data_IF_340714208342
#
_entry.id   IF_340714208342
#
_cell.length_a   1.000
_cell.length_b   1.000
_cell.length_c   1.000
_cell.angle_alpha   90.00
_cell.angle_beta   90.00
_cell.angle_gamma   90.00
#
_symmetry.space_group_name_H-M   'P 1'
#
loop_
_entity.id
_entity.type
_entity.pdbx_description
1 polymer ?
#
# COMPACT_ATOMS: atom_id res chain seq x y z
N UNK A 1 19.35 -5.71 9.37
CA UNK A 1 20.69 -5.90 9.15
C UNK A 1 21.45 -5.04 8.25
N UNK A 2 23.31 -5.00 8.24
CA UNK A 2 24.15 -4.70 7.56
C UNK A 2 23.75 -5.58 6.69
N UNK A 3 24.26 -5.13 5.23
CA UNK A 3 24.47 -5.86 3.33
C UNK A 3 25.10 -4.98 2.74
N UNK A 4 26.32 -5.53 2.27
CA UNK A 4 27.12 -4.83 1.29
C UNK A 4 25.98 -5.11 0.50
N UNK A 5 25.80 -4.25 -0.82
CA UNK A 5 25.03 -4.19 -1.69
C UNK A 5 25.85 -4.08 -3.35
N UNK A 6 27.36 -4.04 -2.80
CA UNK A 6 28.69 -4.07 -4.09
C UNK A 6 28.59 -2.85 -4.50
N UNK A 7 28.92 -2.99 -5.84
CA UNK A 7 29.19 -1.58 -6.31
C UNK A 7 28.20 -1.03 -7.34
N UNK A 8 27.56 -0.18 -7.32
CA UNK A 8 26.52 0.29 -8.47
C UNK A 8 26.64 1.43 -8.95
N UNK A 9 26.21 1.81 -10.35
CA UNK A 9 26.38 3.03 -11.29
C UNK A 9 25.28 3.85 -10.62
N UNK A 10 24.88 5.48 -10.62
CA UNK A 10 23.88 5.78 -10.97
C UNK A 10 22.83 5.86 -9.26
N UNK A 11 21.90 6.23 -9.55
CA UNK A 11 21.07 6.40 -8.30
C UNK A 11 20.69 5.21 -7.35
N UNK A 12 21.03 3.62 -7.73
CA UNK A 12 21.01 2.24 -7.02
C UNK A 12 22.43 2.77 -6.00
N UNK A 13 21.54 2.10 -4.95
CA UNK A 13 22.06 1.95 -3.63
C UNK A 13 23.42 1.10 -3.64
N UNK A 14 24.95 1.19 -2.79
CA UNK A 14 25.63 0.30 -3.13
C UNK A 14 26.37 0.65 -1.51
N UNK A 15 27.72 -0.46 -1.59
CA UNK A 15 28.30 -0.46 -0.48
C UNK A 15 27.41 -0.91 0.56
N UNK A 16 27.93 -1.00 1.56
CA UNK A 16 28.07 -1.74 3.30
C UNK A 16 26.97 -0.63 3.50
N UNK A 17 25.66 -1.22 3.67
CA UNK A 17 24.83 -0.20 4.93
C UNK A 17 23.51 -0.89 5.32
N UNK A 18 22.80 -0.39 6.17
CA UNK A 18 21.20 -0.85 6.52
C UNK A 18 20.31 -1.15 5.77
N UNK A 19 19.72 -2.49 5.78
CA UNK A 19 19.07 -2.81 4.56
C UNK A 19 17.77 -3.64 5.90
N UNK A 20 16.35 -3.42 5.36
CA UNK A 20 15.19 -4.01 5.90
C UNK A 20 14.77 -5.29 5.13
N UNK A 21 15.17 -6.50 5.71
CA UNK A 21 14.11 -7.24 5.29
C UNK A 21 12.71 -7.31 5.09
N UNK A 22 12.23 -7.49 4.18
CA UNK A 22 10.76 -7.42 3.59
C UNK A 22 10.14 -8.68 3.74
N UNK A 23 11.03 -9.91 3.07
CA UNK A 23 10.66 -11.46 3.05
C UNK A 23 9.27 -11.83 4.36
N UNK A 24 9.09 -12.84 4.19
CA UNK A 24 8.02 -13.32 5.46
C UNK A 24 9.12 -14.44 6.00
N UNK A 25 8.42 -14.56 6.84
CA UNK A 25 9.30 -15.74 8.07
C UNK A 25 9.48 -16.82 7.50
N UNK A 26 8.15 -17.35 6.68
CA UNK A 26 8.23 -18.66 6.35
C UNK A 26 9.14 -18.94 5.09
N UNK A 27 9.44 -17.70 4.02
CA UNK A 27 10.72 -17.87 3.09
C UNK A 27 11.63 -17.84 4.00
N UNK A 28 11.84 -16.80 5.02
CA UNK A 28 13.31 -16.56 5.55
C UNK A 28 14.04 -18.30 6.14
N UNK A 29 13.02 -19.00 7.05
CA UNK A 29 13.27 -20.23 7.20
C UNK A 29 13.67 -21.49 6.20
N UNK A 30 13.16 -21.04 4.84
CA UNK A 30 13.53 -22.65 4.09
C UNK A 30 14.36 -21.68 2.64
N UNK A 31 14.96 -20.86 2.92
CA UNK A 31 15.65 -19.86 1.79
C UNK A 31 16.85 -19.34 1.92
N UNK A 32 18.09 -19.86 1.30
CA UNK A 32 19.26 -19.04 1.25
C UNK A 32 19.44 -17.84 1.06
N UNK A 33 18.56 -17.48 0.32
CA UNK A 33 18.22 -15.88 0.50
C UNK A 33 17.28 -15.27 0.87
N UNK A 34 17.23 -13.81 0.68
CA UNK A 34 16.40 -13.11 1.20
C UNK A 34 16.17 -11.75 0.62
N UNK A 35 14.84 -11.40 0.41
CA UNK A 35 14.65 -9.95 -0.22
C UNK A 35 14.61 -8.84 0.79
N UNK A 36 15.60 -7.88 0.29
CA UNK A 36 15.34 -6.65 1.47
C UNK A 36 15.40 -5.37 1.02
N UNK A 37 15.02 -4.25 1.35
CA UNK A 37 14.80 -2.94 0.92
C UNK A 37 16.04 -2.11 1.53
N UNK A 38 16.62 -1.38 0.65
CA UNK A 38 17.55 -0.69 1.20
C UNK A 38 17.79 0.59 1.65
N UNK A 39 18.23 1.20 2.96
CA UNK A 39 18.38 2.01 4.39
C UNK A 39 19.10 2.79 3.74
N UNK A 40 18.74 4.63 4.09
CA UNK A 40 20.00 5.75 3.66
C UNK A 40 19.43 6.91 4.74
N UNK A 41 20.67 6.73 5.25
CA UNK A 41 20.62 8.28 6.00
C UNK A 41 20.37 9.67 5.06
N UNK A 42 20.79 9.59 4.04
CA UNK A 42 21.02 10.79 3.37
C UNK A 42 18.87 10.84 3.73
N UNK A 43 18.43 12.12 3.52
CA UNK A 43 16.94 12.62 3.34
C UNK A 43 16.74 12.72 1.71
N UNK A 44 16.01 11.92 1.15
CA UNK A 44 15.73 12.06 0.06
C UNK A 44 14.04 12.89 -0.20
N UNK A 45 13.48 12.95 -1.00
CA UNK A 45 12.01 13.04 -1.50
C UNK A 45 11.38 12.21 -0.51
N UNK A 46 11.02 13.03 0.76
CA UNK A 46 9.91 12.18 1.36
C UNK A 46 8.44 12.29 0.94
N UNK A 47 8.39 12.82 -0.23
CA UNK A 47 7.03 12.90 -0.91
C UNK A 47 6.40 11.69 -1.56
N UNK A 48 7.89 10.71 -2.12
CA UNK A 48 7.34 9.72 -2.30
C UNK A 48 6.81 8.40 -1.62
N UNK A 49 5.56 7.56 -2.60
CA UNK A 49 5.13 6.88 -1.20
C UNK A 49 5.49 5.62 -1.28
N UNK A 50 6.83 5.49 -1.58
CA UNK A 50 7.83 4.10 -1.44
C UNK A 50 8.86 4.78 -0.48
N UNK A 51 9.04 5.59 0.44
CA UNK A 51 10.07 6.65 0.98
C UNK A 51 9.74 6.64 2.42
N UNK A 52 9.94 5.51 3.65
CA UNK A 52 9.53 5.67 4.75
C UNK A 52 10.32 5.69 5.79
N UNK A 53 10.20 6.74 6.57
CA UNK A 53 11.13 7.41 7.48
C UNK A 53 10.96 6.69 8.25
N UNK A 54 12.49 6.24 8.68
CA UNK A 54 12.54 5.03 10.34
C UNK A 54 13.71 5.94 11.70
N UNK A 55 13.45 6.12 12.30
CA UNK A 55 13.78 6.65 13.54
C UNK A 55 14.44 5.30 14.31
N UNK A 56 15.46 5.95 14.95
CA UNK A 56 16.82 4.80 15.91
C UNK A 56 16.19 3.66 16.73
N UNK A 57 14.67 3.94 17.50
CA UNK A 57 13.77 2.97 18.16
C UNK A 57 14.02 1.86 17.50
N UNK A 58 14.41 1.49 16.05
CA UNK A 58 14.49 0.32 15.58
C UNK A 58 15.73 -0.15 15.83
N UNK A 59 16.96 0.56 16.29
CA UNK A 59 17.90 -0.18 15.96
C UNK A 59 19.43 1.05 15.12
N UNK A 60 18.82 1.91 14.66
CA UNK A 60 19.43 2.65 13.25
C UNK A 60 20.09 3.78 14.63
N UNK A 61 21.57 3.90 13.98
CA UNK A 61 22.57 4.59 14.62
C UNK A 61 21.95 6.08 14.80
N UNK A 62 21.37 6.19 13.07
CA UNK A 62 20.58 7.77 13.11
C UNK A 62 19.23 7.57 11.90
N UNK A 63 18.36 8.65 12.31
CA UNK A 63 17.32 9.03 11.62
C UNK A 63 17.29 8.61 9.94
N UNK A 64 16.82 7.65 9.22
CA UNK A 64 17.26 7.32 8.12
C UNK A 64 15.79 6.68 7.06
N UNK A 65 15.69 6.23 5.77
CA UNK A 65 15.15 6.45 5.70
C UNK A 65 14.91 4.73 4.48
N UNK A 66 13.86 3.91 4.41
CA UNK A 66 13.39 2.72 3.88
C UNK A 66 13.45 2.99 2.28
N UNK A 67 13.96 2.43 1.49
CA UNK A 67 12.90 2.43 -0.48
C UNK A 67 13.04 1.69 -0.72
N UNK A 68 11.77 1.58 -0.92
CA UNK A 68 11.00 0.61 -0.70
C UNK A 68 10.59 -0.12 -2.33
N UNK A 69 11.16 0.74 -3.31
CA UNK A 69 11.37 0.90 -4.86
C UNK A 69 12.65 0.09 -4.96
N UNK A 70 13.46 -0.18 -4.19
CA UNK A 70 15.36 -0.54 -4.26
C UNK A 70 15.62 -1.83 -3.72
N UNK A 71 14.22 -2.98 -4.25
CA UNK A 71 14.49 -3.99 -3.70
C UNK A 71 15.68 -5.18 -4.38
N UNK A 72 16.14 -5.85 -3.48
CA UNK A 72 16.94 -6.83 -3.50
C UNK A 72 17.06 -8.25 -3.27
N UNK A 73 17.77 -9.13 -3.94
CA UNK A 73 17.73 -10.71 -3.47
C UNK A 73 19.30 -10.35 -3.14
N UNK A 74 19.15 -11.02 -2.02
CA UNK A 74 20.79 -11.13 -1.02
C UNK A 74 20.61 -12.53 -0.77
N UNK A 75 22.05 -12.80 -0.78
CA UNK A 75 22.63 -14.62 -0.40
C UNK A 75 22.66 -13.91 1.28
N UNK A 76 21.90 -14.77 1.94
CA UNK A 76 22.19 -14.58 3.93
C UNK A 76 23.45 -15.00 4.48
N UNK A 77 24.16 -15.95 3.78
CA UNK A 77 25.50 -16.55 4.42
C UNK A 77 26.82 -15.44 4.29
N UNK A 78 26.87 -14.68 3.27
CA UNK A 78 27.80 -13.51 2.56
C UNK A 78 27.10 -12.40 2.22
N UNK A 79 26.30 -11.82 2.26
CA UNK A 79 25.81 -10.79 2.25
C UNK A 79 25.14 -9.81 3.36
N UNK A 80 24.79 -10.93 3.71
CA UNK A 80 23.59 -10.13 5.39
C UNK A 80 24.56 -10.65 6.31
N UNK A 81 25.45 -9.13 6.90
CA UNK A 81 26.26 -8.86 8.35
C UNK A 81 25.34 -8.53 9.38
N UNK A 82 25.76 -8.31 10.44
CA UNK A 82 25.62 -7.47 11.88
C UNK A 82 23.85 -7.16 11.94
N UNK A 83 23.32 -8.00 12.61
CA UNK A 83 21.86 -7.52 13.19
C UNK A 83 21.95 -5.79 13.86
N UNK A 84 20.82 -5.35 12.90
CA UNK A 84 20.87 -4.19 13.72
C UNK A 84 19.31 -3.97 15.01
N UNK A 85 18.64 -4.28 13.98
CA UNK A 85 17.55 -4.43 14.98
C UNK A 85 16.15 -5.05 14.57
N UNK A 86 15.16 -4.13 14.85
CA UNK A 86 13.49 -4.63 14.49
C UNK A 86 12.60 -3.61 14.75
N UNK A 87 11.95 -3.41 13.54
CA UNK A 87 10.69 -2.51 13.77
C UNK A 87 9.65 -3.46 14.36
N UNK A 88 8.90 -2.99 15.50
CA UNK A 88 7.78 -3.51 16.27
C UNK A 88 6.78 -2.51 16.44
N UNK A 89 6.83 -1.47 15.83
CA UNK A 89 5.84 -0.45 15.38
C UNK A 89 4.74 -0.82 14.17
N UNK A 90 3.90 -0.87 15.02
CA UNK A 90 2.47 -1.85 14.26
C UNK A 90 2.16 -0.66 13.07
N UNK A 91 1.97 0.72 13.41
CA UNK A 91 1.76 1.55 12.27
C UNK A 91 2.52 1.91 11.43
N UNK A 92 3.77 1.70 11.44
CA UNK A 92 5.24 1.88 10.47
C UNK A 92 5.14 0.49 9.79
N UNK A 93 5.08 -0.65 10.59
CA UNK A 93 4.66 -1.89 9.31
C UNK A 93 3.51 -1.72 8.68
N UNK A 94 2.28 -1.10 8.82
CA UNK A 94 1.37 -0.93 8.18
C UNK A 94 1.86 0.03 6.66
N UNK A 95 2.42 1.21 7.40
CA UNK A 95 3.14 1.82 6.11
C UNK A 95 4.00 1.68 5.12
N UNK A 96 5.06 0.71 5.96
CA UNK A 96 6.11 -0.35 5.00
C UNK A 96 5.08 -0.89 4.15
N UNK A 97 4.01 -1.47 4.66
CA UNK A 97 3.38 -2.68 3.85
C UNK A 97 2.53 -2.05 2.80
N UNK A 98 2.39 -0.87 2.91
CA UNK A 98 1.41 -0.08 1.82
C UNK A 98 2.30 0.70 1.14
N UNK A 99 3.32 0.89 1.38
CA UNK A 99 4.78 1.12 0.22
C UNK A 99 5.50 0.17 -0.45
N UNK A 100 5.21 -0.85 0.03
CA UNK A 100 5.67 -1.78 -0.86
C UNK A 100 4.79 -2.36 -1.94
N UNK A 101 3.43 -2.20 -1.43
CA UNK A 101 2.38 -2.46 -2.49
C UNK A 101 2.34 -1.36 -3.72
N UNK A 102 2.65 -0.56 -3.28
CA UNK A 102 2.82 1.00 -4.22
C UNK A 102 3.81 0.36 -5.74
N UNK A 103 5.12 0.37 -4.66
CA UNK A 103 6.19 -0.10 -5.57
C UNK A 103 6.04 -1.25 -6.17
N UNK A 104 4.90 -1.91 -6.23
CA UNK A 104 5.14 -3.31 -7.25
C UNK A 104 3.75 -2.87 -7.73
N UNK A 105 3.25 -2.06 -8.21
CA UNK A 105 1.56 -1.68 -8.62
C UNK A 105 0.65 -2.70 -8.33
N UNK A 106 0.89 -3.17 -6.88
CA UNK A 106 -0.46 -3.84 -6.13
C UNK A 106 -1.32 -2.70 -5.43
N UNK A 107 -2.93 -2.91 -6.08
CA UNK A 107 -3.83 -1.77 -5.71
C UNK A 107 -3.93 -1.55 -4.53
N UNK A 108 -3.69 -0.08 -4.13
CA UNK A 108 -4.11 -0.25 -2.59
C UNK A 108 -5.75 0.28 -2.04
N UNK A 109 -6.33 -0.80 -1.56
CA UNK A 109 -7.57 -0.27 -0.91
C UNK A 109 -7.82 0.71 -0.16
N UNK A 110 -8.17 1.72 -0.28
CA UNK A 110 -8.53 2.94 0.65
C UNK A 110 -9.15 2.56 2.16
N UNK A 111 -8.29 3.66 2.94
CA UNK A 111 -8.88 2.76 4.35
C UNK A 111 -9.96 2.83 5.20
N UNK A 112 -11.06 3.04 4.11
CA UNK A 112 -12.45 3.11 4.14
C UNK A 112 -13.44 2.03 2.76
N UNK A 113 -12.85 1.30 2.62
CA UNK A 113 -13.68 0.48 1.72
C UNK A 113 -15.27 -0.14 2.70
N UNK A 114 -16.01 0.65 2.62
CA UNK A 114 -17.58 0.75 2.65
C UNK A 114 -17.67 -0.77 1.65
N UNK A 115 -17.84 -1.81 1.90
CA UNK A 115 -18.39 -3.07 1.57
C UNK A 115 -19.18 -2.64 0.34
N UNK A 116 -19.13 -2.49 -0.78
CA UNK A 116 -19.33 -2.18 -1.90
C UNK A 116 -19.68 -2.91 -3.07
N UNK A 117 -20.74 -2.92 -3.85
CA UNK A 117 -20.80 -4.17 -4.94
C UNK A 117 -20.64 -3.17 -6.40
N UNK A 118 -19.35 -4.05 -7.18
CA UNK A 118 -19.40 -3.27 -8.52
C UNK A 118 -20.03 -3.61 -9.53
N UNK A 119 -21.08 -3.25 -10.37
CA UNK A 119 -21.26 -3.67 -11.35
C UNK A 119 -21.69 -2.53 -12.81
N UNK A 120 -21.48 -3.33 -13.55
CA UNK A 120 -21.82 -3.06 -14.90
C UNK A 120 -22.95 -1.96 -14.90
N UNK A 121 -23.25 -0.82 -15.55
CA UNK A 121 -24.49 0.19 -15.40
C UNK A 121 -24.87 1.01 -16.29
N UNK A 122 -25.42 0.85 -17.23
CA UNK A 122 -25.56 1.77 -18.31
C UNK A 122 -26.45 2.76 -18.14
N UNK A 123 -26.49 3.90 -18.87
CA UNK A 123 -26.39 5.65 -17.94
C UNK A 123 -28.20 5.70 -17.72
N UNK A 124 -28.95 4.85 -17.49
CA UNK A 124 -30.48 5.20 -17.18
C UNK A 124 -30.05 4.36 -15.82
N UNK A 125 -29.90 2.89 -15.47
CA UNK A 125 -29.80 1.85 -14.58
C UNK A 125 -28.73 2.86 -13.75
N UNK A 126 -27.48 3.29 -14.01
CA UNK A 126 -26.87 4.50 -13.12
C UNK A 126 -27.37 5.47 -12.36
N UNK A 127 -28.01 6.31 -12.91
CA UNK A 127 -29.18 7.18 -12.47
C UNK A 127 -30.03 7.22 -11.71
N UNK A 128 -30.40 5.60 -11.85
CA UNK A 128 -31.65 4.89 -10.70
C UNK A 128 -30.90 4.74 -9.42
N UNK A 129 -29.75 4.43 -9.81
CA UNK A 129 -29.03 4.29 -8.37
C UNK A 129 -28.46 5.37 -7.94
N UNK A 130 -28.23 6.39 -8.39
CA UNK A 130 -27.72 7.66 -7.81
C UNK A 130 -28.59 8.60 -7.34
N UNK A 131 -29.91 8.06 -7.61
CA UNK A 131 -31.54 8.60 -7.41
C UNK A 131 -31.82 8.10 -5.66
N UNK A 132 -31.61 7.03 -5.30
CA UNK A 132 -31.12 6.27 -3.68
C UNK A 132 -30.85 7.66 -2.85
N UNK A 133 -31.25 8.13 -2.10
CA UNK A 133 -30.25 8.90 -1.34
C UNK A 133 -28.84 8.40 -0.34
N UNK A 134 -29.77 7.15 -0.01
CA UNK A 134 -28.61 5.87 0.25
C UNK A 134 -27.46 5.64 0.07
N UNK A 135 -27.27 5.68 -1.24
CA UNK A 135 -26.10 5.31 -2.25
C UNK A 135 -24.97 6.17 -2.45
N UNK A 136 -23.74 5.65 -2.66
CA UNK A 136 -22.99 6.62 -3.59
C UNK A 136 -22.41 5.85 -4.22
N UNK A 137 -22.95 6.20 -5.96
CA UNK A 137 -22.23 5.47 -7.02
C UNK A 137 -21.33 5.92 -7.54
N UNK A 138 -19.57 5.56 -7.45
CA UNK A 138 -18.38 5.68 -8.31
C UNK A 138 -17.85 5.04 -9.37
N UNK A 139 -17.98 5.67 -10.62
CA UNK A 139 -17.27 4.61 -11.05
C UNK A 139 -15.60 3.84 -10.67
N UNK A 140 -15.31 3.12 -11.23
CA UNK A 140 -14.35 2.06 -10.76
C UNK A 140 -13.11 2.33 -11.36
N UNK A 141 -12.85 2.78 -12.94
CA UNK A 141 -12.00 3.08 -13.58
C UNK A 141 -12.54 3.84 -14.25
N UNK A 142 -12.09 5.45 -14.27
CA UNK A 142 -12.25 6.33 -15.21
C UNK A 142 -11.98 6.14 -16.49
N UNK A 143 -10.63 5.67 -16.89
CA UNK A 143 -9.68 5.34 -18.10
C UNK A 143 -10.86 4.10 -18.72
N UNK A 144 -11.78 3.53 -18.39
CA UNK A 144 -12.67 1.84 -18.74
C UNK A 144 -13.16 2.55 -20.33
N UNK A 145 -12.92 2.05 -21.50
CA UNK A 145 -12.92 2.73 -22.96
C UNK A 145 -13.89 1.42 -23.38
N UNK A 146 -14.24 0.15 -22.96
CA UNK A 146 -14.78 -0.55 -23.41
C UNK A 146 -16.38 -0.48 -22.16
N UNK A 147 -17.51 -0.55 -22.93
CA UNK A 147 -18.77 -0.74 -22.21
C UNK A 147 -19.22 -2.24 -22.32
N UNK A 148 -19.72 -2.57 -21.23
CA UNK A 148 -19.49 -3.64 -20.84
C UNK A 148 -21.33 -3.61 -20.90
N UNK A 149 -22.10 -5.25 -20.62
CA UNK A 149 -23.74 -5.28 -20.83
C UNK A 149 -24.03 -4.92 -19.57
N UNK A 150 -24.96 -4.08 -19.04
CA UNK A 150 -25.95 -3.58 -17.91
C UNK A 150 -26.34 -4.86 -16.94
N UNK A 151 -25.62 -5.20 -16.02
CA UNK A 151 -25.74 -5.90 -14.81
C UNK A 151 -27.23 -5.77 -14.43
N UNK A 152 -27.84 -4.38 -14.34
CA UNK A 152 -29.20 -4.43 -13.93
C UNK A 152 -30.41 -4.86 -14.84
N UNK A 153 -30.51 -4.18 -16.28
CA UNK A 153 -31.18 -4.27 -17.09
C UNK A 153 -30.83 -5.49 -18.47
N UNK A 154 -29.74 -5.95 -18.33
CA UNK A 154 -29.51 -6.72 -19.25
C UNK A 154 -29.60 -6.39 -20.52
N UNK A 155 -29.90 -5.23 -21.48
CA UNK A 155 -29.94 -4.89 -22.66
C UNK A 155 -29.19 -3.81 -22.83
N UNK A 156 -29.11 -2.57 -21.98
CA UNK A 156 -27.92 -1.27 -22.36
C UNK A 156 -26.48 -1.57 -22.01
N UNK A 157 -25.96 -1.09 -22.53
CA UNK A 157 -24.48 -1.31 -22.08
C UNK A 157 -23.71 0.03 -21.56
N UNK A 158 -22.92 -0.38 -20.32
CA UNK A 158 -22.13 1.00 -19.76
C UNK A 158 -21.08 0.52 -18.75
N UNK A 159 -20.25 1.62 -18.16
CA UNK A 159 -19.24 0.86 -17.17
C UNK A 159 -19.43 0.43 -15.81
N UNK A 160 -18.27 -0.13 -15.49
CA UNK A 160 -18.22 -0.27 -14.13
C UNK A 160 -18.50 0.68 -13.39
N UNK A 161 -19.29 0.74 -11.47
CA UNK A 161 -19.33 1.51 -10.97
C UNK A 161 -19.19 0.82 -9.37
N UNK A 162 -18.31 1.22 -8.57
CA UNK A 162 -19.01 0.61 -7.14
C UNK A 162 -20.19 1.34 -6.56
N UNK A 163 -20.70 0.66 -6.07
CA UNK A 163 -21.69 1.05 -5.29
C UNK A 163 -21.82 0.92 -3.66
N UNK A 164 -22.16 1.92 -2.85
CA UNK A 164 -22.07 2.06 -1.40
C UNK A 164 -23.59 2.30 -0.85
N UNK A 165 -23.37 1.77 0.76
CA UNK A 165 -24.65 2.35 1.18
C UNK A 165 -23.69 3.53 2.26
N UNK A 166 -24.50 4.87 2.54
CA UNK A 166 -23.92 5.88 2.85
C UNK A 166 -24.04 5.61 4.10
N UNK A 167 -23.26 5.23 5.39
CA UNK A 167 -23.17 5.32 7.11
C UNK A 167 -24.68 6.25 7.39
N UNK A 168 -25.63 5.56 8.47
CA UNK A 168 -26.44 6.64 8.75
C UNK A 168 -25.51 7.30 9.66
N UNK A 169 -25.19 8.30 10.15
CA UNK A 169 -24.19 8.78 11.37
C UNK A 169 -25.57 8.87 12.51
N UNK A 170 -25.33 7.85 13.61
CA UNK A 170 -26.37 8.27 14.57
C UNK A 170 -26.12 9.42 15.37
N UNK A 171 -26.89 9.78 15.06
CA UNK A 171 -27.19 11.32 16.31
C UNK A 171 -26.91 11.09 17.73
N UNK A 172 -26.06 11.61 18.00
CA UNK A 172 -25.97 11.48 19.51
C UNK A 172 -27.24 12.75 20.02
N UNK A 173 -28.47 12.03 20.15
CA UNK A 173 -28.96 13.03 21.05
C UNK A 173 -28.65 13.78 22.04
N UNK A 174 -28.21 14.35 22.23
CA UNK A 174 -28.13 15.94 23.46
C UNK A 174 -29.71 15.28 23.80
N UNK A 175 -29.29 14.74 24.90
CA UNK A 175 -30.44 14.86 26.35
C UNK A 175 -29.99 15.77 27.14
N UNK A 176 -30.50 17.11 27.35
CA UNK A 176 -30.69 18.31 27.84
C UNK A 176 -31.49 17.47 28.59
N UNK A 177 -30.74 17.37 30.03
CA UNK A 177 -31.75 17.24 31.25
C UNK A 177 -30.98 18.23 32.81
N UNK A 178 -32.23 19.33 32.74
CA UNK A 178 -32.17 19.93 34.02
C UNK A 178 -31.71 19.84 34.95
#
# INVERSE_FOLDING_TARGET
YYCDLGVTNGSVQSGIRPVLVIQTNRLNENSPTVVVAAITAVKKKTTMNTHIELDTDCGLKEPSMVMLEQLRTVEKATELDNFVGRITDSSKIKEIRRGLKFAVGIPIKPKNERKGVVLSLCPRCRSEFQSIPENIVKRLDPFQSEKEVCDKCQVGYGYEYMIFKKHRRNGSGGGNNV
#
